data_IF_703863666912
#
_entry.id   IF_703863666912
#
_cell.length_a   1.000
_cell.length_b   1.000
_cell.length_c   1.000
_cell.angle_alpha   90.00
_cell.angle_beta   90.00
_cell.angle_gamma   90.00
#
_symmetry.space_group_name_H-M   'P 1'
#
loop_
_entity.id
_entity.type
_entity.pdbx_description
1 polymer ?
#
# COMPACT_ATOMS: atom_id res chain seq x y z
N UNK A 1 52.77 -23.65 48.11
CA UNK A 1 51.46 -22.73 47.68
C UNK A 1 51.50 -23.21 46.44
N UNK A 2 50.19 -23.65 46.05
CA UNK A 2 49.61 -22.92 46.07
C UNK A 2 49.12 -21.49 45.21
N UNK A 3 49.02 -21.21 43.77
CA UNK A 3 48.05 -20.76 43.15
C UNK A 3 47.88 -21.17 41.81
N UNK A 4 46.60 -21.08 41.45
CA UNK A 4 45.74 -21.55 40.47
C UNK A 4 45.40 -20.23 39.41
N UNK A 5 46.00 -20.35 38.46
CA UNK A 5 45.29 -19.19 37.70
C UNK A 5 44.46 -19.62 36.27
N UNK A 6 43.01 -19.66 36.54
CA UNK A 6 42.47 -20.48 35.86
C UNK A 6 41.74 -18.97 35.04
N UNK A 7 42.10 -19.49 33.59
CA UNK A 7 41.88 -17.72 32.83
C UNK A 7 40.09 -18.20 32.06
N UNK A 8 39.09 -17.56 32.86
CA UNK A 8 37.84 -17.28 32.74
C UNK A 8 37.85 -16.94 31.22
N UNK A 9 37.35 -17.67 30.44
CA UNK A 9 37.08 -17.49 28.97
C UNK A 9 35.14 -17.02 29.13
N UNK A 10 35.39 -15.53 29.03
CA UNK A 10 33.90 -14.58 29.13
C UNK A 10 33.00 -15.02 27.97
N UNK A 11 32.44 -15.60 28.01
CA UNK A 11 31.30 -15.97 27.19
C UNK A 11 30.59 -14.88 26.64
N UNK A 12 31.10 -14.45 25.72
CA UNK A 12 30.22 -12.71 24.76
C UNK A 12 28.79 -14.06 24.69
N UNK A 13 28.03 -13.60 25.61
CA UNK A 13 26.43 -13.80 24.93
C UNK A 13 25.99 -13.17 23.73
N UNK A 14 26.11 -13.84 22.68
CA UNK A 14 25.55 -13.48 21.38
C UNK A 14 23.72 -12.67 21.77
N UNK A 15 24.05 -11.65 21.73
CA UNK A 15 22.55 -11.21 21.75
C UNK A 15 21.81 -11.48 20.14
N UNK A 16 21.08 -12.16 20.04
CA UNK A 16 19.99 -12.67 19.51
C UNK A 16 19.07 -11.41 18.99
N UNK A 17 19.01 -10.82 18.09
CA UNK A 17 18.70 -9.64 17.69
C UNK A 17 17.08 -9.93 17.32
N UNK A 18 16.27 -9.46 18.50
CA UNK A 18 14.40 -8.59 18.34
C UNK A 18 13.94 -10.05 17.28
N UNK A 19 13.66 -11.51 17.80
CA UNK A 19 12.73 -12.37 17.40
C UNK A 19 11.22 -12.01 18.82
N UNK A 20 11.70 -10.79 20.07
CA UNK A 20 10.79 -10.81 20.88
C UNK A 20 9.57 -10.43 20.48
N UNK A 21 7.90 -10.65 20.80
CA UNK A 21 6.86 -9.88 20.46
C UNK A 21 6.24 -9.91 19.01
N UNK A 22 6.60 -10.83 18.13
CA UNK A 22 5.07 -11.00 17.01
C UNK A 22 4.12 -11.32 17.67
N UNK A 23 3.26 -11.28 17.13
CA UNK A 23 1.90 -11.85 17.41
C UNK A 23 1.91 -13.37 17.25
N UNK A 24 1.22 -14.27 18.01
CA UNK A 24 0.71 -15.92 17.25
C UNK A 24 0.05 -15.36 15.85
N UNK A 25 0.30 -16.19 14.71
CA UNK A 25 -0.24 -16.36 13.87
C UNK A 25 -0.26 -17.79 13.30
N UNK A 26 -1.82 -18.18 12.67
CA UNK A 26 -1.68 -19.55 11.65
C UNK A 26 -1.11 -19.22 10.61
N UNK A 27 -0.26 -18.27 10.03
CA UNK A 27 0.19 -17.81 8.63
C UNK A 27 1.52 -17.40 8.75
N UNK A 28 2.34 -19.05 8.30
CA UNK A 28 3.75 -18.60 8.21
C UNK A 28 4.41 -18.85 6.80
N UNK A 29 5.26 -17.96 6.96
CA UNK A 29 5.68 -17.32 5.64
C UNK A 29 6.93 -17.36 5.32
N UNK A 30 7.63 -18.25 4.25
CA UNK A 30 9.09 -18.60 4.25
C UNK A 30 9.25 -17.68 2.92
N UNK A 31 10.77 -17.20 2.98
CA UNK A 31 11.12 -16.61 1.59
C UNK A 31 12.65 -16.98 0.97
N UNK A 32 12.78 -17.38 -0.19
CA UNK A 32 13.93 -17.91 -0.96
C UNK A 32 14.53 -17.30 -2.19
N UNK A 33 15.76 -16.85 -2.20
CA UNK A 33 16.01 -16.28 -3.36
C UNK A 33 16.27 -17.34 -4.40
N UNK A 34 15.54 -16.88 -5.93
CA UNK A 34 15.59 -17.53 -7.26
C UNK A 34 16.27 -16.78 -8.02
N UNK A 35 17.94 -16.73 -7.72
CA UNK A 35 18.69 -15.81 -8.86
C UNK A 35 18.75 -14.59 -8.24
N UNK A 36 18.60 -13.39 -9.22
CA UNK A 36 18.97 -12.26 -8.88
C UNK A 36 18.22 -11.34 -7.78
N UNK A 37 17.29 -11.24 -8.10
CA UNK A 37 16.37 -10.82 -7.11
C UNK A 37 14.55 -10.98 -7.41
N UNK A 38 14.55 -12.13 -8.03
CA UNK A 38 13.46 -12.85 -7.62
C UNK A 38 13.62 -13.78 -6.11
N UNK A 39 12.72 -14.07 -5.77
CA UNK A 39 11.88 -14.66 -4.38
C UNK A 39 10.91 -15.99 -5.00
N UNK A 40 10.96 -16.94 -4.47
CA UNK A 40 9.58 -17.66 -3.50
C UNK A 40 9.67 -17.33 -2.60
N UNK A 41 8.03 -17.01 -2.05
CA UNK A 41 7.26 -17.15 -1.25
C UNK A 41 6.52 -18.57 -0.58
N UNK A 42 7.05 -18.73 0.78
CA UNK A 42 6.21 -20.46 0.77
C UNK A 42 5.42 -20.09 1.90
N UNK A 43 3.96 -20.34 1.68
CA UNK A 43 2.86 -19.37 2.24
C UNK A 43 2.31 -20.97 2.87
N UNK A 44 2.30 -21.05 4.61
CA UNK A 44 1.67 -22.42 5.32
C UNK A 44 0.64 -21.92 6.17
N UNK A 45 -0.51 -22.39 5.65
CA UNK A 45 -1.69 -22.36 6.75
C UNK A 45 -1.49 -23.57 7.89
N UNK A 46 -0.84 -23.03 8.82
CA UNK A 46 -0.19 -23.91 10.35
C UNK A 46 -1.68 -23.96 10.94
N UNK A 47 -2.73 -23.02 11.16
CA UNK A 47 -3.77 -23.38 11.95
C UNK A 47 -4.65 -24.68 11.92
N UNK A 48 -5.41 -24.65 12.72
CA UNK A 48 -6.93 -26.00 12.62
C UNK A 48 -7.65 -25.51 11.46
N UNK A 49 -8.19 -24.87 11.07
CA UNK A 49 -9.11 -23.87 10.12
C UNK A 49 -8.81 -23.87 8.89
N UNK A 50 -9.44 -24.02 7.47
CA UNK A 50 -9.23 -23.29 6.17
C UNK A 50 -8.97 -21.57 6.39
N UNK A 51 -8.48 -21.34 5.57
CA UNK A 51 -8.26 -19.67 5.40
C UNK A 51 -8.61 -19.66 4.16
N UNK A 52 -9.84 -18.37 4.36
CA UNK A 52 -9.93 -17.77 2.95
C UNK A 52 -9.23 -16.14 2.62
N UNK A 53 -8.05 -15.89 2.25
CA UNK A 53 -7.35 -14.45 2.78
C UNK A 53 -7.81 -13.54 1.22
N UNK A 54 -7.98 -12.57 1.09
CA UNK A 54 -8.30 -11.65 0.52
C UNK A 54 -6.73 -11.95 -0.13
N UNK A 55 -6.50 -12.16 -1.52
CA UNK A 55 -5.62 -11.60 -2.50
C UNK A 55 -4.95 -9.98 -3.33
N UNK A 56 -6.52 -9.91 -3.38
CA UNK A 56 -6.12 -8.63 -4.13
C UNK A 56 -5.78 -7.63 -3.69
N UNK A 57 -4.55 -6.60 -3.82
CA UNK A 57 -3.51 -5.83 -3.19
C UNK A 57 -2.80 -6.16 -1.94
N UNK A 58 -2.42 -7.77 -2.02
CA UNK A 58 -1.85 -7.92 -1.75
C UNK A 58 -0.40 -8.95 -2.06
N UNK A 59 0.52 -9.50 -0.96
CA UNK A 59 1.62 -9.87 -1.76
C UNK A 59 0.84 -11.31 -2.12
N UNK A 60 -0.32 -12.06 -2.16
CA UNK A 60 -0.97 -13.17 -2.73
C UNK A 60 -1.36 -12.41 -4.22
N UNK A 61 -1.21 -11.18 -4.54
CA UNK A 61 -1.77 -10.60 -5.89
C UNK A 61 -0.37 -10.87 -6.99
N UNK A 62 -1.13 -11.33 -8.68
CA UNK A 62 -0.52 -11.76 -9.17
C UNK A 62 0.29 -10.04 -9.77
N UNK A 63 -0.72 -8.99 -9.26
CA UNK A 63 -0.20 -7.40 -9.03
C UNK A 63 1.28 -7.06 -8.62
N UNK A 64 1.42 -6.34 -9.48
CA UNK A 64 3.22 -5.70 -8.52
C UNK A 64 2.99 -5.31 -7.34
N UNK A 65 1.95 -5.49 -6.41
CA UNK A 65 1.86 -4.44 -4.98
C UNK A 65 3.50 -4.95 -4.09
N UNK A 66 3.19 -4.63 -2.99
CA UNK A 66 4.55 -4.69 -1.86
C UNK A 66 4.49 -6.03 -1.39
N UNK A 67 5.17 -6.95 -2.19
CA UNK A 67 5.37 -8.11 -2.12
C UNK A 67 6.47 -8.82 -0.65
N UNK A 68 7.44 -7.75 -0.05
CA UNK A 68 8.51 -8.04 0.54
C UNK A 68 9.03 -6.34 1.04
N UNK A 69 9.22 -6.24 2.13
CA UNK A 69 9.92 -4.55 2.92
C UNK A 69 11.37 -5.23 2.51
N UNK A 70 11.76 -3.70 1.65
CA UNK A 70 13.52 -4.38 1.29
C UNK A 70 14.70 -3.44 1.94
N UNK A 71 15.46 -3.41 2.31
CA UNK A 71 16.78 -2.67 3.02
C UNK A 71 18.34 -2.95 2.57
N UNK A 72 18.78 -1.64 2.70
CA UNK A 72 20.00 -1.51 2.50
C UNK A 72 21.13 -1.17 3.45
N UNK A 73 21.52 -2.28 4.09
CA UNK A 73 21.65 -2.37 5.61
C UNK A 73 20.30 -2.12 6.77
N UNK A 74 20.31 -0.33 7.14
CA UNK A 74 19.30 -0.40 8.22
C UNK A 74 17.87 0.72 7.06
N UNK A 75 18.57 1.18 6.22
CA UNK A 75 17.65 1.90 5.34
C UNK A 75 17.24 1.08 4.26
N UNK A 76 15.17 1.46 4.90
CA UNK A 76 14.50 1.20 3.73
C UNK A 76 14.86 1.69 2.59
N UNK A 77 14.19 0.34 1.58
CA UNK A 77 14.41 0.76 -0.13
C UNK A 77 13.22 1.26 -0.41
N UNK A 78 12.52 2.20 -1.33
CA UNK A 78 11.00 2.90 -1.21
C UNK A 78 10.31 1.70 -2.20
N UNK A 79 9.29 1.23 -1.74
CA UNK A 79 8.36 0.28 -2.60
C UNK A 79 8.34 1.25 -3.69
N UNK A 80 7.96 0.97 -5.00
CA UNK A 80 7.34 2.17 -6.12
C UNK A 80 6.82 0.99 -7.28
N UNK A 81 5.99 0.04 -6.79
CA UNK A 81 5.39 -0.65 -7.81
C UNK A 81 3.91 -0.74 -7.69
N UNK A 82 2.92 -1.02 -7.41
CA UNK A 82 1.57 -0.71 -7.88
C UNK A 82 1.10 -0.34 -6.43
N UNK A 83 0.10 0.38 -5.89
CA UNK A 83 -0.91 0.80 -5.10
C UNK A 83 -2.14 0.48 -5.46
N UNK A 84 -2.89 -0.48 -5.02
CA UNK A 84 -4.56 -0.22 -5.29
C UNK A 84 -6.13 -0.16 -4.37
N UNK A 85 -6.61 0.51 -5.01
CA UNK A 85 -7.77 0.63 -4.21
C UNK A 85 -8.90 -0.15 -4.55
N UNK A 86 -10.11 -0.89 -3.59
CA UNK A 86 -10.52 -1.64 -3.38
C UNK A 86 -11.66 -1.77 -2.96
N UNK A 87 -12.62 -1.29 -4.05
CA UNK A 87 -14.04 -2.01 -2.89
C UNK A 87 -14.32 -2.96 -2.34
N UNK A 88 -14.60 -3.10 -1.29
CA UNK A 88 -14.20 -4.05 -0.16
C UNK A 88 -16.46 -4.62 -0.29
N UNK A 89 -17.09 -4.04 -0.72
CA UNK A 89 -18.39 -4.19 -0.78
C UNK A 89 -18.59 -4.85 -2.03
N UNK A 90 -17.94 -5.50 -3.19
CA UNK A 90 -18.14 -5.63 -4.61
C UNK A 90 -17.20 -6.83 -4.80
N UNK A 91 -16.68 -7.46 -3.71
CA UNK A 91 -15.50 -8.94 -3.99
C UNK A 91 -16.25 -9.67 -4.27
N UNK A 92 -15.92 -10.45 -5.25
CA UNK A 92 -16.11 -11.72 -5.84
C UNK A 92 -15.26 -12.72 -5.32
N UNK A 93 -15.52 -13.97 -5.37
CA UNK A 93 -14.56 -15.66 -4.87
C UNK A 93 -13.23 -15.50 -5.50
N UNK A 94 -13.48 -14.63 -6.59
CA UNK A 94 -12.05 -14.79 -7.55
C UNK A 94 -10.92 -13.96 -6.85
N UNK A 95 -11.48 -13.19 -5.78
CA UNK A 95 -10.56 -11.75 -5.06
C UNK A 95 -10.05 -12.75 -3.92
N UNK A 96 -10.21 -13.79 -3.51
CA UNK A 96 -10.03 -14.65 -2.65
C UNK A 96 -8.72 -16.07 -2.62
N UNK A 97 -7.93 -16.03 -2.40
CA UNK A 97 -6.80 -17.39 -1.74
C UNK A 97 -7.41 -18.02 -0.90
N UNK A 98 -7.36 -19.58 -1.39
CA UNK A 98 -8.03 -20.87 -0.48
C UNK A 98 -6.65 -21.53 0.24
N UNK A 99 -6.10 -21.16 1.50
CA UNK A 99 -5.39 -22.38 2.03
C UNK A 99 -6.32 -23.17 3.13
N UNK A 100 -6.17 -24.49 2.64
CA UNK A 100 -6.62 -25.73 3.42
C UNK A 100 -5.62 -25.49 4.80
N UNK A 101 -6.33 -26.28 6.21
CA UNK A 101 -5.25 -26.52 7.34
C UNK A 101 -4.57 -27.64 6.82
N UNK A 102 -3.22 -27.02 7.25
CA UNK A 102 -1.82 -27.67 7.23
C UNK A 102 -1.28 -27.66 5.63
N UNK A 103 -2.15 -27.29 4.55
CA UNK A 103 -1.39 -27.17 3.37
C UNK A 103 -0.49 -25.76 3.18
N UNK A 104 0.07 -25.90 2.13
CA UNK A 104 0.59 -24.54 1.59
C UNK A 104 1.15 -24.18 0.07
N UNK A 105 0.81 -23.05 0.03
CA UNK A 105 1.12 -22.33 -1.47
C UNK A 105 2.21 -21.85 -1.67
N UNK A 106 2.98 -21.43 -3.16
CA UNK A 106 3.73 -20.78 -3.40
C UNK A 106 3.67 -19.80 -4.48
N UNK A 107 4.24 -18.42 -4.44
CA UNK A 107 3.87 -17.47 -5.00
C UNK A 107 5.81 -17.21 -5.30
N UNK A 108 5.89 -16.94 -6.52
CA UNK A 108 7.55 -16.06 -7.03
C UNK A 108 7.04 -14.95 -7.25
N UNK A 109 7.68 -13.68 -7.33
CA UNK A 109 7.95 -12.43 -7.68
C UNK A 109 9.28 -11.58 -7.80
N UNK A 110 9.58 -10.67 -8.03
CA UNK A 110 10.78 -10.12 -8.37
C UNK A 110 10.79 -8.84 -7.50
N UNK A 111 11.64 -8.94 -6.59
CA UNK A 111 11.67 -7.44 -6.32
C UNK A 111 12.12 -6.21 -7.10
N UNK A 112 12.95 -6.64 -7.77
CA UNK A 112 13.65 -5.69 -8.97
C UNK A 112 12.41 -5.08 -9.80
N UNK A 113 11.09 -5.39 -9.63
CA UNK A 113 9.99 -4.86 -10.41
C UNK A 113 9.72 -3.59 -9.31
N UNK A 114 9.72 -3.63 -8.36
CA UNK A 114 8.70 -2.97 -7.33
C UNK A 114 9.94 -2.12 -6.21
N UNK A 115 11.30 -2.43 -6.01
CA UNK A 115 12.01 -1.50 -5.52
C UNK A 115 13.23 -1.45 -6.64
N UNK A 116 13.74 -0.47 -6.25
CA UNK A 116 15.05 0.44 -7.17
C UNK A 116 16.49 -0.53 -6.66
N UNK A 117 16.73 -1.56 -7.48
CA UNK A 117 18.04 -2.14 -6.47
C UNK A 117 19.27 -1.58 -7.50
N UNK A 118 18.93 -0.97 -8.17
CA UNK A 118 19.85 -0.39 -9.42
C UNK A 118 21.01 -0.26 -9.06
N UNK A 119 21.21 0.22 -7.83
CA UNK A 119 22.68 0.37 -7.33
C UNK A 119 23.49 -0.92 -6.50
N UNK A 120 22.86 -2.13 -6.71
CA UNK A 120 23.62 -3.57 -6.40
C UNK A 120 23.71 -3.49 -5.15
N UNK A 121 24.65 -4.47 -4.58
CA UNK A 121 25.08 -4.86 -3.34
C UNK A 121 24.33 -5.88 -2.31
N UNK A 122 24.30 -5.51 -1.49
CA UNK A 122 23.67 -6.47 -0.27
C UNK A 122 22.34 -6.07 -0.11
N UNK A 123 21.35 -6.54 0.19
CA UNK A 123 20.04 -6.11 0.70
C UNK A 123 19.47 -6.82 1.45
N UNK A 124 18.81 -6.73 2.60
CA UNK A 124 18.21 -7.49 3.44
C UNK A 124 16.56 -7.83 2.99
N UNK A 125 15.89 -8.46 2.93
CA UNK A 125 14.53 -9.07 2.58
C UNK A 125 13.68 -9.64 3.71
N UNK A 126 12.52 -9.01 3.59
CA UNK A 126 11.90 -10.04 4.43
C UNK A 126 10.44 -9.12 4.08
N UNK A 127 9.15 -10.02 4.47
CA UNK A 127 7.90 -9.90 3.98
C UNK A 127 7.17 -9.98 5.78
N UNK A 128 6.20 -8.65 6.14
CA UNK A 128 5.20 -8.49 7.38
C UNK A 128 4.68 -7.63 6.94
N UNK A 129 3.20 -8.59 7.41
CA UNK A 129 2.14 -7.38 7.41
C UNK A 129 0.91 -8.13 8.00
N UNK A 130 -0.44 -7.73 7.30
CA UNK A 130 -1.64 -8.78 7.66
C UNK A 130 -2.42 -9.08 6.37
N UNK A 131 -3.29 -9.93 6.37
CA UNK A 131 -4.26 -10.22 5.01
C UNK A 131 -5.46 -10.18 5.79
N UNK A 132 -6.53 -9.80 5.30
CA UNK A 132 -7.94 -9.34 5.75
C UNK A 132 -8.66 -11.11 5.18
N UNK A 133 -9.46 -11.42 5.82
CA UNK A 133 -10.21 -13.03 5.36
C UNK A 133 -12.22 -13.06 5.27
N UNK A 134 -12.59 -13.92 4.76
CA UNK A 134 -13.51 -14.11 4.82
C UNK A 134 -14.28 -15.48 4.95
N UNK A 135 -15.36 -15.98 5.32
CA UNK A 135 -15.80 -17.23 6.18
C UNK A 135 -16.19 -18.09 4.46
N UNK A 136 -15.78 -19.54 4.88
CA UNK A 136 -15.91 -19.99 3.60
C UNK A 136 -16.88 -19.89 2.82
N UNK A 137 -17.69 -20.01 3.04
CA UNK A 137 -19.39 -19.45 2.26
C UNK A 137 -19.85 -17.48 2.06
N UNK A 138 -19.13 -17.00 2.64
CA UNK A 138 -18.89 -15.13 2.35
C UNK A 138 -17.85 -14.68 1.42
N UNK A 139 -17.93 -14.02 1.15
CA UNK A 139 -17.14 -12.46 0.17
C UNK A 139 -17.30 -11.49 1.11
N UNK A 140 -17.72 -11.82 2.24
CA UNK A 140 -17.83 -10.53 3.15
C UNK A 140 -16.12 -10.66 4.56
N UNK A 141 -15.70 -9.44 4.45
CA UNK A 141 -14.39 -9.87 5.12
C UNK A 141 -14.82 -9.75 6.79
N UNK A 142 -14.03 -10.60 7.13
CA UNK A 142 -14.74 -10.55 9.03
C UNK A 142 -13.55 -9.98 9.77
N UNK A 143 -12.49 -10.38 9.38
CA UNK A 143 -11.55 -9.91 10.19
C UNK A 143 -9.99 -9.65 8.63
N UNK A 144 -8.67 -9.78 10.00
CA UNK A 144 -7.55 -10.38 9.45
C UNK A 144 -6.81 -11.09 10.07
N UNK A 145 -5.68 -11.61 9.46
CA UNK A 145 -4.58 -12.42 10.36
C UNK A 145 -3.05 -12.11 10.10
N UNK A 146 -2.33 -11.67 10.97
CA UNK A 146 -0.96 -11.29 10.85
C UNK A 146 -0.44 -12.19 10.22
N UNK A 147 1.15 -11.76 9.33
CA UNK A 147 1.91 -12.46 9.07
C UNK A 147 3.50 -12.26 8.98
N UNK A 148 4.23 -13.15 9.23
CA UNK A 148 5.86 -12.92 9.00
C UNK A 148 6.59 -13.48 8.80
N UNK A 149 7.66 -13.24 8.10
CA UNK A 149 8.89 -14.10 6.86
C UNK A 149 9.93 -13.97 8.21
N UNK A 150 10.79 -15.03 7.26
CA UNK A 150 12.21 -14.97 7.80
C UNK A 150 12.66 -13.62 6.95
N UNK A 151 14.05 -12.97 7.72
CA UNK A 151 14.81 -12.29 6.96
C UNK A 151 16.18 -13.24 6.19
N UNK A 152 15.98 -12.70 4.28
CA UNK A 152 17.07 -13.44 3.57
C UNK A 152 17.75 -12.13 3.60
N UNK A 153 19.36 -12.20 3.23
CA UNK A 153 20.44 -11.51 2.93
C UNK A 153 20.99 -11.95 0.97
N UNK A 154 20.30 -10.88 0.54
CA UNK A 154 20.84 -10.98 -0.98
C UNK A 154 21.69 -10.12 -1.25
N UNK A 155 22.64 -10.67 -2.49
CA UNK A 155 23.42 -10.12 -3.05
C UNK A 155 23.29 -9.54 -4.73
N UNK A 156 22.62 -8.68 -5.41
CA UNK A 156 22.39 -8.05 -6.39
C UNK A 156 23.03 -7.40 -6.77
N UNK A 157 22.64 -7.88 -8.67
CA UNK A 157 23.53 -7.22 -9.70
C UNK A 157 22.35 -5.80 -9.81
N UNK A 158 22.91 -4.72 -9.88
CA UNK A 158 22.37 -3.60 -9.91
C UNK A 158 22.14 -3.59 -11.46
N UNK A 159 22.55 -3.60 -12.60
CA UNK A 159 22.38 -3.77 -13.92
C UNK A 159 20.98 -4.47 -14.15
N UNK A 160 21.62 -5.56 -13.89
CA UNK A 160 19.94 -6.98 -14.01
C UNK A 160 19.61 -6.34 -13.55
N UNK A 161 19.17 -5.99 -11.94
CA UNK A 161 17.80 -5.70 -11.81
C UNK A 161 17.12 -3.97 -12.15
N UNK A 162 17.92 -3.36 -12.80
CA UNK A 162 17.87 -1.55 -12.97
C UNK A 162 17.47 -2.44 -14.76
N UNK A 163 17.48 -3.42 -15.42
CA UNK A 163 16.98 -4.30 -16.60
C UNK A 163 15.60 -4.68 -16.38
N UNK A 164 15.38 -5.41 -15.36
CA UNK A 164 14.15 -5.93 -14.60
C UNK A 164 12.92 -4.51 -14.82
N UNK A 165 13.49 -4.06 -13.48
CA UNK A 165 12.91 -2.88 -13.54
C UNK A 165 12.48 -1.72 -14.97
N UNK A 166 13.28 -1.43 -16.01
CA UNK A 166 13.18 -1.07 -16.81
C UNK A 166 12.27 -1.66 -18.19
N UNK A 167 12.72 -2.72 -18.46
CA UNK A 167 11.76 -3.63 -18.78
C UNK A 167 10.31 -3.48 -18.45
N UNK A 168 10.20 -3.36 -17.13
CA UNK A 168 8.54 -3.03 -16.70
C UNK A 168 8.19 -1.49 -16.45
N UNK A 169 8.87 -0.62 -16.42
CA UNK A 169 8.48 0.88 -16.35
C UNK A 169 8.33 1.99 -17.52
N UNK A 170 7.55 1.18 -18.63
CA UNK A 170 7.65 1.82 -19.56
C UNK A 170 6.49 2.48 -20.23
N UNK A 171 6.88 3.91 -20.72
CA UNK A 171 5.67 4.90 -21.28
C UNK A 171 5.36 6.10 -19.99
N UNK A 172 5.01 7.16 -20.45
CA UNK A 172 4.80 8.33 -19.96
C UNK A 172 3.47 9.22 -21.00
N UNK A 173 2.92 10.38 -20.29
CA UNK A 173 3.20 11.50 -19.86
C UNK A 173 1.62 12.38 -19.33
N UNK A 174 0.75 12.97 -18.61
CA UNK A 174 0.10 13.97 -18.47
C UNK A 174 -1.33 12.92 -18.38
N UNK A 175 -2.44 13.73 -18.44
CA UNK A 175 -3.80 12.83 -17.99
C UNK A 175 -3.57 12.48 -19.92
N UNK A 176 -3.80 11.36 -19.94
CA UNK A 176 -3.35 10.17 -21.07
C UNK A 176 -4.31 10.96 -22.67
N UNK A 177 -4.20 10.00 -23.83
CA UNK A 177 -4.87 10.26 -24.70
C UNK A 177 -5.91 9.20 -24.79
N UNK A 178 -5.60 7.94 -23.82
CA UNK A 178 -6.48 7.21 -23.53
C UNK A 178 -7.42 8.04 -22.77
N UNK A 179 -7.96 8.85 -22.24
CA UNK A 179 -9.15 9.79 -21.51
C UNK A 179 -10.31 10.26 -22.54
N UNK A 180 -10.76 9.50 -23.34
CA UNK A 180 -11.81 9.99 -24.50
C UNK A 180 -13.37 9.71 -23.77
N UNK A 181 -14.13 10.61 -24.66
CA UNK A 181 -15.76 10.85 -24.49
C UNK A 181 -15.93 11.08 -23.03
N UNK A 182 -16.92 10.05 -22.69
CA UNK A 182 -17.65 9.87 -20.96
C UNK A 182 -16.32 10.30 -19.93
N UNK A 183 -15.44 8.97 -20.29
CA UNK A 183 -14.29 8.79 -19.71
C UNK A 183 -13.45 10.26 -19.08
N UNK A 184 -13.34 10.99 -20.28
CA UNK A 184 -12.58 11.92 -20.49
C UNK A 184 -13.51 13.92 -19.43
N UNK A 185 -14.41 13.46 -19.52
CA UNK A 185 -15.85 14.64 -19.22
C UNK A 185 -15.42 13.99 -17.26
N UNK A 186 -15.78 12.70 -17.35
CA UNK A 186 -15.70 12.20 -15.55
C UNK A 186 -14.44 12.58 -15.13
N UNK A 187 -13.18 12.05 -15.73
CA UNK A 187 -11.65 12.66 -15.33
C UNK A 187 -11.60 14.05 -14.44
N UNK A 188 -12.00 15.04 -15.60
CA UNK A 188 -11.66 16.47 -16.03
C UNK A 188 -12.91 17.24 -14.77
N UNK A 189 -13.79 16.44 -14.25
CA UNK A 189 -15.06 17.00 -13.26
C UNK A 189 -14.24 16.19 -11.64
N UNK A 190 -13.80 14.54 -11.86
CA UNK A 190 -13.43 14.35 -10.69
C UNK A 190 -12.23 15.15 -10.04
N UNK A 191 -11.51 15.84 -10.87
CA UNK A 191 -9.93 16.10 -10.66
C UNK A 191 -10.43 17.42 -9.94
N UNK A 192 -11.31 18.34 -10.92
CA UNK A 192 -11.52 19.66 -9.91
C UNK A 192 -12.24 19.54 -8.80
N UNK A 193 -13.21 18.31 -8.65
CA UNK A 193 -13.45 18.39 -7.28
C UNK A 193 -12.67 17.72 -5.78
N UNK A 194 -11.97 16.94 -6.12
CA UNK A 194 -10.81 16.57 -6.10
C UNK A 194 -9.64 17.64 -5.29
N UNK A 195 -9.55 18.97 -6.15
CA UNK A 195 -8.69 19.91 -6.31
C UNK A 195 -9.32 20.97 -4.95
N UNK A 196 -11.01 20.58 -5.29
CA UNK A 196 -11.72 21.50 -4.16
C UNK A 196 -11.89 21.11 -2.66
N UNK A 197 -12.23 19.63 -2.67
CA UNK A 197 -11.98 18.80 -1.41
C UNK A 197 -10.96 19.20 -0.57
N UNK A 198 -9.81 18.56 -1.46
CA UNK A 198 -8.55 18.61 -0.68
C UNK A 198 -7.92 20.02 0.04
N UNK A 199 -8.21 20.97 -0.92
CA UNK A 199 -8.51 22.79 -0.56
C UNK A 199 -9.15 22.92 0.85
N UNK A 200 -10.56 22.49 0.63
CA UNK A 200 -11.27 22.34 2.16
C UNK A 200 -10.22 21.59 3.59
N UNK A 201 -10.10 20.53 2.89
CA UNK A 201 -9.45 19.38 3.71
C UNK A 201 -7.84 20.00 4.47
N UNK A 202 -7.40 20.81 3.38
CA UNK A 202 -6.36 21.80 3.81
C UNK A 202 -6.21 22.48 5.16
N UNK A 203 -7.39 23.16 5.16
CA UNK A 203 -7.92 24.37 5.78
C UNK A 203 -8.45 23.47 6.99
N UNK A 204 -9.51 22.92 7.13
CA UNK A 204 -9.74 22.01 8.07
C UNK A 204 -8.52 21.40 8.95
N UNK A 205 -7.30 20.70 8.59
CA UNK A 205 -6.05 19.97 8.96
C UNK A 205 -5.29 21.28 9.60
N UNK A 206 -5.15 22.30 9.28
CA UNK A 206 -4.29 23.60 9.73
C UNK A 206 -5.38 23.89 10.93
N UNK A 207 -6.55 24.43 11.03
CA UNK A 207 -6.87 25.14 11.58
C UNK A 207 -8.39 24.52 12.07
N UNK A 208 -8.99 23.93 11.78
CA UNK A 208 -9.86 23.29 11.91
C UNK A 208 -10.12 21.98 13.40
N UNK A 209 -11.27 21.47 13.57
CA UNK A 209 -11.49 20.75 14.87
C UNK A 209 -10.23 19.52 15.25
N UNK A 210 -9.71 20.22 16.73
CA UNK A 210 -8.99 18.67 16.74
C UNK A 210 -9.59 17.97 17.21
N UNK A 211 -10.70 17.00 17.06
CA UNK A 211 -11.21 16.36 17.78
C UNK A 211 -11.09 15.43 16.81
N UNK A 212 -11.46 15.92 14.91
CA UNK A 212 -11.46 15.16 13.64
C UNK A 212 -10.13 15.22 13.49
N UNK A 213 -9.12 16.11 13.67
CA UNK A 213 -7.48 16.06 13.68
C UNK A 213 -7.52 14.25 14.36
N UNK A 214 -8.03 14.12 15.53
CA UNK A 214 -7.71 12.55 16.30
C UNK A 214 -8.16 11.38 16.12
N UNK A 215 -9.35 11.68 15.21
CA UNK A 215 -10.50 10.86 14.92
C UNK A 215 -9.57 9.85 14.18
N UNK A 216 -9.35 10.49 12.70
CA UNK A 216 -8.49 10.24 11.32
C UNK A 216 -6.90 9.72 11.61
N UNK A 217 -6.30 11.37 12.54
CA UNK A 217 -4.90 11.05 12.27
C UNK A 217 -4.18 10.67 14.01
N UNK A 218 -5.12 10.16 14.35
CA UNK A 218 -4.54 10.02 15.95
C UNK A 218 -4.06 10.99 17.24
N UNK A 219 -3.89 11.50 16.33
CA UNK A 219 -2.85 13.62 17.09
C UNK A 219 -3.65 14.76 16.23
N UNK A 220 -3.86 15.78 16.99
CA UNK A 220 -3.79 16.88 16.35
C UNK A 220 -2.58 18.08 16.98
N UNK A 221 -1.40 17.39 17.55
CA UNK A 221 -0.52 18.32 17.40
C UNK A 221 0.04 19.12 16.07
N UNK A 222 0.50 20.49 16.32
CA UNK A 222 1.50 21.55 15.67
C UNK A 222 1.79 20.41 14.50
N UNK A 223 2.74 19.26 14.05
CA UNK A 223 3.16 18.97 13.17
C UNK A 223 2.81 17.86 12.36
N UNK A 224 1.29 17.69 13.10
CA UNK A 224 0.91 16.38 12.41
C UNK A 224 -0.08 17.41 11.52
N UNK A 225 -0.75 18.41 12.31
CA UNK A 225 -1.87 19.15 11.52
C UNK A 225 -0.83 20.42 10.33
N UNK A 226 0.40 20.14 10.37
CA UNK A 226 1.43 21.11 9.56
C UNK A 226 1.81 20.18 8.18
N UNK A 227 1.96 18.48 8.82
CA UNK A 227 2.00 17.95 7.56
C UNK A 227 0.88 17.11 6.71
N UNK A 228 -0.24 17.17 6.96
CA UNK A 228 -1.33 16.94 6.42
C UNK A 228 -2.17 18.07 5.99
N UNK A 229 -1.71 19.22 6.20
CA UNK A 229 -2.21 19.99 5.64
C UNK A 229 -1.17 20.23 4.31
N UNK A 230 0.23 20.43 4.30
CA UNK A 230 1.25 20.25 3.42
C UNK A 230 1.02 19.34 2.09
N UNK A 231 0.26 17.82 2.83
CA UNK A 231 0.01 17.21 2.08
C UNK A 231 -1.15 17.15 0.95
N UNK A 232 -2.63 17.98 1.53
CA UNK A 232 -3.40 18.31 0.89
C UNK A 232 -3.10 19.49 0.04
N UNK A 233 -2.49 20.33 0.39
CA UNK A 233 -1.93 21.55 -0.29
C UNK A 233 -0.98 20.90 -1.98
N UNK A 234 -0.62 19.79 -1.70
CA UNK A 234 0.25 18.91 -2.89
C UNK A 234 -1.09 18.64 -3.73
N UNK A 235 -2.06 17.49 -3.19
CA UNK A 235 -2.72 17.32 -3.48
C UNK A 235 -3.99 18.59 -4.44
N UNK A 236 -4.22 19.35 -3.80
CA UNK A 236 -5.21 20.09 -4.40
C UNK A 236 -4.08 20.87 -5.58
N UNK A 237 -3.12 21.08 -5.59
CA UNK A 237 -2.21 21.50 -6.69
C UNK A 237 -1.89 20.60 -7.72
N UNK A 238 -1.86 18.87 -7.55
CA UNK A 238 -1.48 17.98 -8.29
C UNK A 238 -2.85 17.98 -9.26
N UNK A 239 -4.28 17.80 -8.19
CA UNK A 239 -5.81 17.89 -9.16
C UNK A 239 -5.95 18.99 -10.07
N UNK A 240 -5.16 20.20 -9.46
CA UNK A 240 -5.56 21.58 -9.81
C UNK A 240 -5.37 21.95 -11.61
N UNK A 241 -4.67 20.65 -12.39
CA UNK A 241 -4.56 20.81 -13.63
C UNK A 241 -4.70 19.30 -14.37
N UNK A 242 -4.81 19.21 -15.36
CA UNK A 242 -4.87 18.29 -16.06
C UNK A 242 -3.64 18.15 -17.52
N UNK A 243 -3.28 19.05 -17.29
CA UNK A 243 -1.53 19.44 -18.24
C UNK A 243 -0.35 19.99 -18.41
N UNK A 244 -0.61 20.00 -16.70
CA UNK A 244 0.73 20.26 -16.18
C UNK A 244 0.41 19.35 -14.41
N UNK A 245 1.82 19.13 -13.64
CA UNK A 245 1.64 18.40 -12.48
C UNK A 245 2.54 17.12 -12.93
N UNK A 246 2.93 16.87 -11.60
CA UNK A 246 4.49 15.89 -11.52
C UNK A 246 3.68 14.12 -11.68
N UNK A 247 2.67 14.14 -12.17
CA UNK A 247 2.36 12.69 -12.18
C UNK A 247 1.25 12.78 -13.51
N UNK A 248 0.62 11.61 -14.04
CA UNK A 248 0.10 11.18 -15.21
C UNK A 248 -1.52 10.41 -14.54
N UNK A 249 -2.31 10.49 -15.31
CA UNK A 249 -3.66 10.05 -15.03
C UNK A 249 -3.39 9.17 -16.10
N UNK A 250 -4.36 7.67 -16.25
CA UNK A 250 -5.03 7.03 -17.11
C UNK A 250 -6.02 6.39 -17.14
N UNK A 251 -6.83 6.59 -18.29
CA UNK A 251 -8.28 5.95 -18.01
C UNK A 251 -8.53 5.15 -18.75
N UNK A 252 -7.66 4.32 -18.90
CA UNK A 252 -7.87 2.51 -19.21
C UNK A 252 -5.85 2.01 -18.44
N UNK A 253 -6.33 0.22 -18.37
CA UNK A 253 -5.13 -0.20 -17.34
C UNK A 253 -3.91 -0.48 -18.31
N UNK A 254 -3.03 0.15 -18.08
CA UNK A 254 -1.97 0.26 -18.67
C UNK A 254 -0.98 -0.23 -18.18
N UNK A 255 -1.25 -1.30 -17.34
CA UNK A 255 -0.07 -2.14 -16.44
C UNK A 255 -0.58 -3.45 -16.07
N UNK A 256 -2.54 -3.83 -16.04
CA UNK A 256 -2.89 -5.13 -16.06
C UNK A 256 -2.75 -4.79 -14.90
N UNK A 257 -3.50 -4.02 -13.88
CA UNK A 257 -3.62 -4.42 -12.28
C UNK A 257 -5.13 -4.09 -12.27
N UNK A 258 -6.23 -3.62 -13.25
CA UNK A 258 -7.73 -3.76 -13.23
C UNK A 258 -8.43 -4.81 -12.80
N UNK A 259 -8.62 -5.71 -11.76
CA UNK A 259 -8.88 -7.02 -11.54
C UNK A 259 -10.29 -6.45 -10.79
N UNK A 260 -11.45 -7.49 -10.63
CA UNK A 260 -12.31 -7.52 -9.79
C UNK A 260 -12.35 -6.52 -8.34
N UNK A 261 -13.21 -5.59 -8.44
CA UNK A 261 -13.60 -5.06 -7.00
C UNK A 261 -12.08 -3.75 -7.17
N UNK A 262 -11.36 -3.82 -7.90
CA UNK A 262 -10.24 -2.51 -8.10
C UNK A 262 -10.92 -0.84 -8.67
N UNK A 263 -11.12 -0.15 -8.31
CA UNK A 263 -11.08 1.28 -8.54
C UNK A 263 -10.46 1.96 -9.35
N UNK A 264 -9.18 1.79 -9.05
CA UNK A 264 -7.95 2.38 -9.47
C UNK A 264 -6.62 2.24 -8.78
N UNK A 265 -5.68 2.15 -9.70
CA UNK A 265 -4.15 1.67 -8.79
C UNK A 265 -2.88 3.04 -9.36
N UNK A 266 -2.10 3.36 -8.12
CA UNK A 266 -0.91 4.29 -8.38
C UNK A 266 0.32 3.59 -8.42
N UNK A 267 1.12 3.87 -9.46
CA UNK A 267 2.39 2.92 -9.38
C UNK A 267 3.71 4.52 -9.11
N UNK A 268 3.60 4.56 -7.71
CA UNK A 268 4.78 5.99 -7.18
C UNK A 268 5.95 6.09 -7.89
N UNK A 269 6.99 4.82 -8.21
CA UNK A 269 8.26 4.88 -8.52
C UNK A 269 7.92 5.61 -9.94
N UNK A 270 7.04 5.16 -10.76
CA UNK A 270 6.63 5.89 -12.06
C UNK A 270 6.01 7.00 -12.00
N UNK A 271 5.74 7.59 -10.80
CA UNK A 271 4.47 8.93 -10.78
C UNK A 271 3.59 8.33 -11.65
N UNK A 272 2.64 7.64 -11.84
CA UNK A 272 1.33 7.62 -12.47
C UNK A 272 0.20 7.10 -11.60
N UNK A 273 -1.01 7.69 -11.68
CA UNK A 273 -2.05 6.40 -11.17
C UNK A 273 -3.13 6.15 -12.83
N UNK A 274 -3.86 5.12 -12.41
CA UNK A 274 -4.62 4.76 -13.65
C UNK A 274 -5.82 4.14 -13.00
N UNK A 275 -7.02 4.16 -13.54
CA UNK A 275 -8.43 3.96 -13.12
C UNK A 275 -9.28 3.29 -14.26
N UNK A 276 -9.63 2.24 -13.20
CA UNK A 276 -9.99 1.19 -13.71
C UNK A 276 -11.70 1.01 -14.24
N UNK A 277 -12.41 0.60 -15.26
CA UNK A 277 -13.51 0.41 -15.92
C UNK A 277 -14.61 0.76 -14.89
N UNK A 278 -14.47 0.06 -13.42
CA UNK A 278 -15.48 0.15 -12.36
C UNK A 278 -15.52 1.51 -11.70
N UNK A 279 -14.57 2.40 -11.56
CA UNK A 279 -14.29 3.97 -11.28
C UNK A 279 -15.33 4.77 -12.33
N UNK A 280 -15.17 4.86 -13.64
CA UNK A 280 -16.01 5.36 -14.57
C UNK A 280 -17.29 4.65 -14.68
N UNK A 281 -17.82 3.50 -14.33
CA UNK A 281 -18.50 2.67 -14.88
C UNK A 281 -19.97 2.99 -13.17
N UNK A 282 -19.36 2.54 -12.49
CA UNK A 282 -20.22 2.69 -11.01
C UNK A 282 -20.47 3.80 -9.80
N UNK A 283 -18.79 3.99 -9.64
CA UNK A 283 -18.52 4.95 -8.73
C UNK A 283 -19.14 6.48 -8.71
N UNK A 284 -20.12 6.74 -8.03
CA UNK A 284 -20.26 8.14 -8.17
C UNK A 284 -19.43 8.96 -8.37
N UNK A 285 -19.68 10.46 -8.84
CA UNK A 285 -19.00 11.89 -8.96
C UNK A 285 -18.69 12.38 -7.38
N UNK A 286 -19.76 12.25 -6.76
CA UNK A 286 -19.88 12.84 -5.43
C UNK A 286 -21.06 11.84 -4.48
N UNK A 287 -20.39 11.05 -3.55
CA UNK A 287 -20.95 10.55 -2.17
C UNK A 287 -22.27 11.73 -1.56
N UNK A 288 -23.17 11.22 -0.82
CA UNK A 288 -23.86 12.00 0.04
C UNK A 288 -23.52 11.58 1.99
N UNK A 289 -23.16 10.19 1.72
CA UNK A 289 -23.11 9.43 2.78
C UNK A 289 -21.50 9.48 3.31
N UNK A 290 -21.34 9.57 4.74
CA UNK A 290 -20.12 9.44 5.60
C UNK A 290 -19.34 8.64 5.07
N UNK A 291 -18.35 8.66 4.71
CA UNK A 291 -17.23 7.52 4.73
C UNK A 291 -17.66 6.32 3.42
N UNK A 292 -18.47 6.33 2.51
CA UNK A 292 -18.63 6.54 1.13
C UNK A 292 -17.57 6.71 0.29
N UNK A 293 -17.01 6.05 -0.79
CA UNK A 293 -16.34 6.13 -1.78
C UNK A 293 -16.99 7.11 -3.09
N UNK A 294 -16.34 7.92 -3.73
CA UNK A 294 -16.70 8.68 -4.55
C UNK A 294 -15.32 8.84 -5.78
N UNK A 295 -15.72 9.66 -6.69
CA UNK A 295 -14.90 10.14 -7.73
C UNK A 295 -13.77 10.62 -7.24
N UNK A 296 -13.44 11.64 -6.78
CA UNK A 296 -13.19 12.67 -5.87
C UNK A 296 -12.42 12.10 -4.86
N UNK A 297 -12.97 11.65 -3.76
CA UNK A 297 -12.72 10.62 -2.96
C UNK A 297 -11.24 10.12 -3.61
N UNK A 298 -11.41 8.72 -4.67
CA UNK A 298 -10.48 7.64 -5.10
C UNK A 298 -9.23 8.62 -5.71
N UNK A 299 -9.42 9.99 -6.20
CA UNK A 299 -8.30 10.88 -6.40
C UNK A 299 -7.59 11.66 -5.58
N UNK A 300 -8.10 11.38 -3.92
CA UNK A 300 -7.65 11.77 -3.26
C UNK A 300 -6.35 10.86 -2.49
N UNK A 301 -7.26 9.61 -2.62
CA UNK A 301 -6.49 8.34 -2.69
C UNK A 301 -5.31 7.99 -3.06
N UNK A 302 -5.46 8.25 -4.36
CA UNK A 302 -4.04 7.36 -5.41
C UNK A 302 -3.53 8.63 -5.26
N UNK A 303 -3.63 9.89 -5.15
CA UNK A 303 -2.91 11.07 -5.13
C UNK A 303 -1.83 10.85 -3.91
N UNK A 304 -2.61 10.32 -3.03
CA UNK A 304 -0.89 10.04 -1.55
C UNK A 304 -0.18 9.55 -1.79
N UNK A 305 -0.61 8.13 -2.64
CA UNK A 305 0.86 6.83 -2.99
C UNK A 305 1.70 7.85 -3.63
N UNK A 306 1.88 8.84 -4.32
CA UNK A 306 2.59 9.50 -5.54
C UNK A 306 3.76 10.01 -4.39
N UNK A 307 4.89 9.60 -4.69
CA UNK A 307 6.13 9.94 -4.34
C UNK A 307 5.97 11.69 -3.76
N UNK A 308 5.97 12.11 -4.68
CA UNK A 308 6.15 13.66 -4.71
C UNK A 308 5.11 13.96 -3.52
N UNK A 309 3.90 13.53 -3.61
CA UNK A 309 2.61 14.13 -2.52
C UNK A 309 3.24 13.70 -1.24
N UNK A 310 3.05 12.24 -0.99
CA UNK A 310 3.59 11.60 0.54
C UNK A 310 3.93 10.36 0.29
N UNK A 311 3.71 9.59 -0.34
CA UNK A 311 4.28 8.33 -0.64
C UNK A 311 3.70 6.96 0.74
N UNK A 312 2.28 7.00 0.50
CA UNK A 312 1.46 6.44 1.68
C UNK A 312 1.03 5.31 1.43
N UNK A 313 1.27 4.33 1.69
CA UNK A 313 0.49 2.73 1.82
C UNK A 313 -1.03 2.26 2.55
N UNK A 314 -1.34 1.29 2.09
CA UNK A 314 -2.83 0.79 2.18
C UNK A 314 -2.53 0.07 3.49
N UNK A 315 -1.29 -0.87 4.04
CA UNK A 315 -1.02 -1.97 5.10
C UNK A 315 -1.41 -2.98 4.60
N UNK A 316 -2.77 -3.39 3.80
CA UNK A 316 -3.00 -4.05 3.65
C UNK A 316 -5.04 -4.10 3.80
N UNK A 317 -5.39 -3.05 3.88
CA UNK A 317 -6.98 -2.77 4.51
C UNK A 317 -7.26 -1.43 3.81
N UNK A 318 -8.50 -1.10 4.00
CA UNK A 318 -9.63 -0.28 3.61
C UNK A 318 -10.73 0.00 3.87
N UNK A 319 -11.18 1.32 4.39
CA UNK A 319 -12.54 1.69 4.85
C UNK A 319 -12.03 2.38 5.97
N UNK A 320 -13.05 2.99 7.03
CA UNK A 320 -13.38 3.82 8.03
C UNK A 320 -12.75 3.17 9.06
N UNK A 321 -13.78 1.62 9.09
CA UNK A 321 -12.96 1.07 10.14
C UNK A 321 -11.52 0.78 10.50
N UNK A 322 -10.65 0.31 9.09
CA UNK A 322 -9.70 0.09 9.24
C UNK A 322 -8.60 0.93 9.60
N UNK A 323 -8.86 1.94 9.24
CA UNK A 323 -7.98 3.67 9.75
C UNK A 323 -8.50 4.25 11.19
N UNK A 324 -9.54 3.24 12.05
CA UNK A 324 -9.67 3.11 13.31
C UNK A 324 -9.10 2.23 14.31
N UNK A 325 -8.45 0.86 13.86
CA UNK A 325 -7.84 0.31 14.08
C UNK A 325 -6.14 0.23 13.86
N UNK A 326 -5.74 1.91 13.77
CA UNK A 326 -4.42 1.82 13.23
C UNK A 326 -3.56 2.73 14.19
N UNK A 327 -2.40 2.79 14.64
CA UNK A 327 -1.51 3.96 15.45
C UNK A 327 -1.68 4.86 14.54
N UNK A 328 -1.44 6.17 15.03
CA UNK A 328 -0.90 7.89 14.43
C UNK A 328 -0.01 7.48 13.19
N UNK A 329 1.37 6.69 13.44
CA UNK A 329 2.07 6.68 13.01
C UNK A 329 1.71 6.03 11.40
N UNK A 330 0.86 4.87 11.17
CA UNK A 330 0.42 4.20 10.49
C UNK A 330 -0.53 5.52 9.41
N UNK A 331 -1.71 6.04 10.34
CA UNK A 331 -2.85 6.69 9.45
C UNK A 331 -1.85 8.13 9.29
N UNK A 332 -0.95 8.45 9.51
CA UNK A 332 -0.36 9.70 8.91
C UNK A 332 0.17 8.95 7.52
N UNK A 333 0.52 7.82 7.64
CA UNK A 333 1.41 6.88 6.50
C UNK A 333 0.16 6.47 5.74
N UNK A 334 -1.26 6.72 5.71
CA UNK A 334 -2.05 5.60 5.21
C UNK A 334 -3.10 6.59 4.30
N UNK A 335 -3.20 6.24 2.66
CA UNK A 335 -4.24 6.72 1.79
C UNK A 335 -5.58 6.88 2.51
N UNK A 336 -6.11 5.82 2.79
CA UNK A 336 -7.55 5.92 3.25
C UNK A 336 -7.62 7.22 4.37
N UNK A 337 -6.74 7.52 5.09
CA UNK A 337 -7.13 8.27 6.00
C UNK A 337 -6.79 10.15 5.56
N UNK A 338 -6.59 10.17 4.59
CA UNK A 338 -6.58 11.22 3.88
C UNK A 338 -7.83 11.43 3.21
N UNK A 339 -8.24 10.31 2.29
CA UNK A 339 -9.35 10.32 1.71
C UNK A 339 -10.94 10.82 2.49
N UNK A 340 -11.08 9.62 3.55
CA UNK A 340 -12.08 9.48 4.40
C UNK A 340 -12.20 10.58 5.40
N UNK A 341 -10.81 11.51 5.84
CA UNK A 341 -10.84 12.90 6.48
C UNK A 341 -11.14 13.62 5.53
N UNK A 342 -11.10 13.79 4.12
CA UNK A 342 -11.57 14.64 2.98
C UNK A 342 -13.32 14.54 2.67
N UNK A 343 -13.04 13.35 3.11
CA UNK A 343 -14.81 13.39 2.55
C UNK A 343 -15.95 13.93 3.95
N UNK A 344 -15.04 13.67 5.13
CA UNK A 344 -15.41 14.03 6.48
C UNK A 344 -15.83 15.85 6.37
N UNK A 345 -14.89 16.35 5.48
CA UNK A 345 -14.88 17.78 6.06
C UNK A 345 -15.47 18.31 5.03
N UNK A 346 -15.81 17.24 3.85
CA UNK A 346 -16.72 17.98 2.79
C UNK A 346 -17.99 17.64 3.22
N UNK A 347 -18.89 16.68 4.05
CA UNK A 347 -19.86 16.38 4.15
C UNK A 347 -20.41 16.78 5.54
N UNK A 348 -19.38 17.45 6.13
CA UNK A 348 -19.55 17.80 7.88
C UNK A 348 -20.12 16.59 8.71
N UNK A 349 -19.06 15.48 8.59
CA UNK A 349 -19.67 14.66 10.03
C UNK A 349 -17.90 14.35 10.07
#
# INVERSE_FOLDING_TARGET
MKLLAGLALASMAVAAPLVEKRAPTPLNVSLEMQGNSKIKAVITNSGKSNLKLLKSGTFLDSAAVEKAQVYSGEKSIPFDGVRVSLDTSSLEETAFERIPSGESIEVDFDIAEFHDLSAGGKFNILAEGALSFAEEDSTELIGSVPFYSNRIEAEVDGPQAFSVRTAFHQKRTQVQSDCTGDKLAITQNALSRCSSMASKAQQAAASGSGDKMKEYFKSDSYETRQTVADVFGRIASECGSTNSGDSRYYCSDVYGACQSGVLAYTVPGASYMAYCDLYFQQLPATTTSCHGQDQAQTNVHEMTHLNQIKGTSDYGGYGYNFIQSLSADQNINHADTYALFANAIELGC
#
